data_IF_219121384891
#
_entry.id   IF_219121384891
#
_cell.length_a   1.000
_cell.length_b   1.000
_cell.length_c   1.000
_cell.angle_alpha   90.00
_cell.angle_beta   90.00
_cell.angle_gamma   90.00
#
_symmetry.space_group_name_H-M   'P 1'
#
loop_
_entity.id
_entity.type
_entity.pdbx_description
1 polymer ?
#
# COMPACT_ATOMS: atom_id res chain seq x y z
N UNK A 1 14.64 20.02 -11.35
CA UNK A 1 13.08 20.45 -10.82
C UNK A 1 11.53 20.32 -11.10
N UNK A 2 11.63 20.28 -12.55
CA UNK A 2 10.45 20.22 -12.82
C UNK A 2 9.87 18.12 -12.75
N UNK A 3 10.29 17.15 -12.28
CA UNK A 3 10.64 16.09 -12.38
C UNK A 3 10.00 15.55 -11.15
N UNK A 4 10.17 16.62 -10.27
CA UNK A 4 9.70 16.59 -8.53
C UNK A 4 8.63 17.39 -8.18
N UNK A 5 8.40 18.34 -9.26
CA UNK A 5 6.92 18.56 -9.16
C UNK A 5 5.79 17.84 -9.50
N UNK A 6 6.05 17.45 -10.56
CA UNK A 6 5.48 16.35 -11.47
C UNK A 6 5.16 15.38 -10.24
N UNK A 7 5.70 14.87 -9.72
CA UNK A 7 6.05 13.81 -8.73
C UNK A 7 5.35 14.00 -7.51
N UNK A 8 5.42 15.34 -7.02
CA UNK A 8 4.43 16.01 -5.91
C UNK A 8 3.21 16.02 -5.89
N UNK A 9 2.88 16.39 -7.53
CA UNK A 9 1.33 17.03 -8.26
C UNK A 9 0.56 15.42 -8.17
N UNK A 10 1.37 14.44 -8.44
CA UNK A 10 0.72 13.02 -8.72
C UNK A 10 0.40 12.39 -7.11
N UNK A 11 1.21 12.94 -5.79
CA UNK A 11 1.92 12.44 -4.73
C UNK A 11 0.41 13.02 -3.87
N UNK A 12 -0.20 14.20 -4.62
CA UNK A 12 -1.34 14.80 -3.56
C UNK A 12 -2.28 14.35 -4.27
N UNK A 13 -2.51 14.16 -5.60
CA UNK A 13 -3.65 13.38 -5.94
C UNK A 13 -3.48 11.97 -5.40
N UNK A 14 -2.65 11.02 -5.49
CA UNK A 14 -2.68 9.90 -4.60
C UNK A 14 -3.11 9.86 -3.37
N UNK A 15 -2.96 10.85 -2.54
CA UNK A 15 -3.41 11.36 -1.11
C UNK A 15 -5.15 11.12 -1.29
N UNK A 16 -5.39 12.31 -1.78
CA UNK A 16 -6.72 12.96 -1.96
C UNK A 16 -7.22 10.92 -2.26
N UNK A 17 -7.47 10.75 -3.65
CA UNK A 17 -8.09 9.50 -4.06
C UNK A 17 -7.26 8.35 -2.66
N UNK A 18 -6.54 8.25 -2.22
CA UNK A 18 -6.49 7.30 -0.82
C UNK A 18 -7.37 7.65 0.16
N UNK A 19 -7.85 9.00 0.80
CA UNK A 19 -8.64 9.30 2.04
C UNK A 19 -9.75 9.07 1.10
N UNK A 20 -10.40 9.63 0.23
CA UNK A 20 -11.63 8.98 -0.08
C UNK A 20 -12.04 7.70 -0.38
N UNK A 21 -11.31 6.49 -1.19
CA UNK A 21 -11.39 5.28 -1.59
C UNK A 21 -10.94 4.43 -0.38
N UNK A 22 -10.48 5.05 1.01
CA UNK A 22 -10.22 4.24 1.78
C UNK A 22 -11.01 4.24 2.81
N UNK A 23 -11.53 5.46 2.42
CA UNK A 23 -12.71 6.17 3.87
C UNK A 23 -14.12 5.34 3.35
N UNK A 24 -14.04 5.47 1.65
CA UNK A 24 -15.33 4.65 1.63
C UNK A 24 -15.37 3.90 1.69
N UNK A 25 -14.42 2.81 1.72
CA UNK A 25 -14.34 1.43 1.85
C UNK A 25 -14.31 1.16 3.70
N UNK A 26 -13.76 1.48 4.14
CA UNK A 26 -13.95 1.85 5.59
C UNK A 26 -15.26 1.61 5.92
N UNK A 27 -16.64 2.99 6.18
CA UNK A 27 -17.66 2.85 5.81
C UNK A 27 -18.25 1.79 5.14
N UNK A 28 -18.10 1.04 3.81
CA UNK A 28 -19.03 0.06 3.49
C UNK A 28 -18.83 -1.07 4.26
N UNK A 29 -17.36 -1.46 4.88
CA UNK A 29 -16.55 -2.75 5.12
C UNK A 29 -17.71 -2.45 6.66
N UNK A 30 -17.62 -1.54 7.44
CA UNK A 30 -18.28 -1.52 9.10
C UNK A 30 -19.79 -1.58 8.86
N UNK A 31 -20.43 -0.67 7.63
CA UNK A 31 -21.74 -0.44 7.64
C UNK A 31 -22.88 -1.22 7.26
N UNK A 32 -22.26 -1.91 5.99
CA UNK A 32 -22.71 -2.72 5.51
C UNK A 32 -22.43 -3.87 4.78
N UNK A 33 -21.73 -4.34 4.39
CA UNK A 33 -21.35 -5.87 4.39
C UNK A 33 -21.55 -6.60 5.85
N UNK A 34 -22.19 -8.10 5.60
CA UNK A 34 -22.49 -8.85 6.28
C UNK A 34 -22.06 -10.06 6.48
N UNK A 35 -21.71 -10.27 5.22
CA UNK A 35 -20.95 -12.40 4.69
C UNK A 35 -20.00 -12.02 5.26
N UNK A 36 -19.21 -11.42 5.12
CA UNK A 36 -17.30 -11.07 6.01
C UNK A 36 -17.49 -11.36 7.40
N UNK A 37 -16.89 -12.86 7.91
CA UNK A 37 -16.13 -12.53 9.15
C UNK A 37 -16.22 -11.15 9.77
N UNK A 38 -16.01 -11.18 11.15
CA UNK A 38 -15.98 -9.83 11.87
C UNK A 38 -14.17 -9.62 11.57
N UNK A 39 -12.95 -10.34 12.38
CA UNK A 39 -11.71 -10.40 12.40
C UNK A 39 -11.52 -10.00 10.79
N UNK A 40 -11.71 -10.15 9.51
CA UNK A 40 -11.16 -9.76 8.44
C UNK A 40 -11.49 -8.52 8.20
N UNK A 41 -13.11 -8.10 8.26
CA UNK A 41 -13.46 -6.47 8.24
C UNK A 41 -12.25 -5.94 8.97
N UNK A 42 -12.13 -5.70 10.14
CA UNK A 42 -11.14 -5.57 11.00
C UNK A 42 -9.65 -5.37 10.12
N UNK A 43 -9.25 -6.53 9.67
CA UNK A 43 -7.97 -6.60 8.79
C UNK A 43 -8.07 -5.61 7.46
N UNK A 44 -9.30 -5.69 7.05
CA UNK A 44 -9.24 -4.29 5.59
C UNK A 44 -9.53 -3.44 6.23
N UNK A 45 -10.31 -3.40 7.12
CA UNK A 45 -10.76 -1.40 7.57
C UNK A 45 -9.08 -1.30 7.98
N UNK A 46 -8.45 -1.88 8.79
CA UNK A 46 -6.88 -1.42 9.32
C UNK A 46 -6.03 -1.05 8.25
N UNK A 47 -6.23 -2.27 7.47
CA UNK A 47 -5.36 -1.72 5.65
C UNK A 47 -5.57 -0.70 5.16
N UNK A 48 -6.78 0.09 5.02
CA UNK A 48 -7.32 1.12 4.44
C UNK A 48 -6.81 2.31 5.56
N UNK A 49 -6.92 2.07 6.84
CA UNK A 49 -6.07 2.88 7.38
C UNK A 49 -5.03 3.40 7.55
N UNK A 50 -4.03 2.77 7.16
CA UNK A 50 -2.98 2.27 7.45
C UNK A 50 -2.41 3.12 5.79
N UNK A 51 -3.17 2.48 4.61
CA UNK A 51 -2.92 3.23 3.22
C UNK A 51 -3.25 5.32 3.26
N UNK A 52 -4.50 5.18 3.94
CA UNK A 52 -4.46 6.82 4.13
C UNK A 52 -3.45 7.00 4.99
N UNK A 53 -2.66 6.75 6.05
CA UNK A 53 -1.64 7.59 6.45
C UNK A 53 -0.32 6.75 5.88
N UNK A 54 -0.43 6.49 5.06
CA UNK A 54 1.21 6.16 4.43
C UNK A 54 0.79 6.84 3.15
N UNK A 55 -0.27 7.15 2.75
CA UNK A 55 -0.16 8.58 1.36
C UNK A 55 -0.21 10.22 1.95
N UNK A 56 -0.90 10.16 3.56
CA UNK A 56 -0.46 11.20 4.00
C UNK A 56 0.75 11.26 3.83
N UNK A 57 1.72 10.20 4.97
CA UNK A 57 2.81 11.15 5.49
C UNK A 57 3.98 10.80 4.08
N UNK A 58 3.67 10.66 2.96
CA UNK A 58 4.66 11.15 2.42
C UNK A 58 4.30 12.47 1.36
N UNK A 59 3.41 12.91 1.71
CA UNK A 59 3.03 14.38 1.60
C UNK A 59 4.24 15.26 2.45
N UNK A 60 4.04 14.48 3.95
CA UNK A 60 4.93 14.99 5.19
C UNK A 60 6.33 14.91 4.61
N UNK A 61 6.83 13.41 4.47
CA UNK A 61 8.55 13.01 4.55
C UNK A 61 8.78 13.94 2.66
N UNK A 62 7.82 13.38 1.68
CA UNK A 62 8.15 14.38 0.53
C UNK A 62 9.72 13.19 0.09
N UNK A 63 9.54 12.20 -0.33
CA UNK A 63 10.70 11.51 -0.40
C UNK A 63 10.97 11.46 -1.58
N UNK A 64 12.10 11.77 -2.01
CA UNK A 64 12.69 11.77 -3.25
C UNK A 64 13.61 10.47 -3.70
N UNK A 65 13.85 9.94 -5.20
CA UNK A 65 15.23 9.31 -5.18
C UNK A 65 15.81 9.87 -6.07
N UNK A 66 17.24 9.07 -5.99
CA UNK A 66 18.11 9.26 -7.72
C UNK A 66 19.12 8.40 -7.29
N UNK A 67 19.43 7.59 -8.63
CA UNK A 67 20.47 6.56 -8.54
C UNK A 67 21.37 7.20 -9.68
N UNK A 68 22.42 7.32 -8.99
CA UNK A 68 23.90 7.63 -9.63
C UNK A 68 24.49 6.75 -9.63
N UNK A 69 25.15 5.85 -10.89
CA UNK A 69 26.29 4.49 -10.81
C UNK A 69 25.77 4.06 -9.41
N UNK A 70 27.36 3.43 -8.66
CA UNK A 70 27.18 2.39 -7.56
C UNK A 70 26.07 3.19 -6.30
N UNK A 71 25.60 4.20 -6.60
CA UNK A 71 24.74 4.70 -5.54
C UNK A 71 23.05 5.21 -5.98
N UNK A 72 22.67 4.55 -4.53
CA UNK A 72 20.87 5.05 -4.42
C UNK A 72 20.81 6.40 -3.52
N UNK A 73 20.05 7.52 -3.89
CA UNK A 73 20.28 8.42 -2.42
C UNK A 73 18.35 8.64 -2.54
N UNK A 74 18.12 8.50 -1.07
CA UNK A 74 16.81 8.65 -0.76
C UNK A 74 16.92 10.01 -0.13
N UNK A 75 15.91 11.39 -0.69
CA UNK A 75 16.13 12.62 0.25
C UNK A 75 15.38 13.22 0.18
N UNK A 76 14.80 14.46 0.59
CA UNK A 76 13.80 15.36 0.84
C UNK A 76 14.17 16.74 0.28
N UNK A 77 13.41 17.33 -0.23
CA UNK A 77 13.68 18.67 -0.63
C UNK A 77 13.41 19.97 0.22
N UNK A 78 12.72 18.98 1.25
CA UNK A 78 12.24 19.89 2.55
C UNK A 78 13.82 20.01 3.33
N UNK A 79 13.80 21.17 3.45
CA UNK A 79 14.43 21.58 4.81
C UNK A 79 14.47 22.66 5.73
N UNK A 80 12.62 23.08 5.55
CA UNK A 80 12.34 24.26 6.90
C UNK A 80 12.02 23.80 7.91
N UNK A 81 12.34 22.77 8.50
CA UNK A 81 12.36 22.12 10.02
C UNK A 81 13.35 21.63 10.36
N UNK A 82 13.85 20.55 10.31
CA UNK A 82 15.56 20.09 10.43
C UNK A 82 15.32 18.91 9.61
N UNK A 83 16.50 18.69 9.16
CA UNK A 83 17.27 17.33 8.42
C UNK A 83 17.23 16.07 9.43
N UNK A 84 16.92 16.19 10.78
CA UNK A 84 16.69 15.18 11.57
C UNK A 84 15.51 14.68 11.33
N UNK A 85 14.47 15.46 11.51
CA UNK A 85 12.72 15.29 11.13
C UNK A 85 12.70 14.69 9.87
N UNK A 86 13.30 15.34 8.65
CA UNK A 86 13.29 14.68 7.50
C UNK A 86 13.92 13.64 7.12
N UNK A 87 14.95 13.13 7.65
CA UNK A 87 15.55 11.92 7.94
C UNK A 87 14.77 11.20 8.18
N UNK A 88 14.16 11.20 9.61
CA UNK A 88 13.07 10.15 10.82
C UNK A 88 11.77 9.75 9.67
N UNK A 89 11.36 10.98 8.76
CA UNK A 89 9.99 10.76 8.30
C UNK A 89 10.24 10.15 6.80
N UNK A 90 11.59 10.03 6.20
CA UNK A 90 11.94 9.32 4.86
C UNK A 90 11.68 7.55 5.37
N UNK A 91 12.75 7.62 6.70
CA UNK A 91 12.94 6.00 7.17
C UNK A 91 11.33 5.69 7.45
N UNK A 92 10.53 6.49 8.22
CA UNK A 92 8.97 6.23 8.68
C UNK A 92 8.21 5.43 7.79
N UNK A 93 8.37 6.32 6.06
CA UNK A 93 7.85 6.24 5.62
C UNK A 93 8.36 4.87 4.51
N UNK A 94 9.24 4.39 4.18
CA UNK A 94 10.16 3.43 4.11
C UNK A 94 9.40 2.07 5.06
N UNK A 95 9.83 2.55 6.39
CA UNK A 95 8.60 1.41 7.56
C UNK A 95 7.39 0.92 7.23
N UNK A 96 6.43 2.18 7.10
CA UNK A 96 5.00 2.10 6.81
C UNK A 96 5.33 1.30 5.18
N UNK A 97 5.77 1.33 4.22
CA UNK A 97 6.07 0.28 3.47
C UNK A 97 5.62 -1.12 3.21
N UNK A 98 7.35 -1.55 3.81
CA UNK A 98 7.22 -2.79 4.78
C UNK A 98 5.85 -3.19 5.76
N UNK A 99 5.77 -2.70 6.38
CA UNK A 99 4.23 -3.28 7.20
C UNK A 99 2.59 -3.09 6.38
N UNK A 100 2.76 -2.13 5.50
CA UNK A 100 1.89 -2.93 4.52
C UNK A 100 1.61 -4.27 4.08
N UNK A 101 3.23 -4.46 3.35
CA UNK A 101 3.29 -5.65 2.35
C UNK A 101 3.32 -6.98 3.30
N UNK A 102 3.79 -6.47 5.00
CA UNK A 102 3.83 -7.72 5.84
C UNK A 102 2.06 -7.86 6.52
N UNK A 103 1.05 -6.74 6.24
CA UNK A 103 -0.11 -6.59 6.43
C UNK A 103 -1.04 -7.48 5.84
N UNK A 104 -0.50 -7.34 4.25
CA UNK A 104 -1.30 -7.95 2.80
C UNK A 104 -0.80 -9.49 3.03
N UNK A 105 0.45 -9.95 3.46
CA UNK A 105 1.16 -11.51 3.64
C UNK A 105 0.00 -12.02 4.74
N UNK A 106 0.01 -11.45 6.00
CA UNK A 106 -1.25 -11.82 7.06
C UNK A 106 -2.48 -12.04 6.70
N UNK A 107 -3.38 -11.36 5.55
CA UNK A 107 -4.59 -11.09 4.67
C UNK A 107 -4.12 -12.61 4.37
N UNK A 108 -3.28 -12.83 3.41
CA UNK A 108 -3.74 -14.10 2.83
C UNK A 108 -3.35 -15.36 3.98
N UNK A 109 -2.59 -15.35 4.95
CA UNK A 109 -2.58 -16.74 5.79
C UNK A 109 -4.15 -16.45 6.68
N UNK A 110 -4.66 -14.93 7.47
CA UNK A 110 -5.60 -15.71 7.60
C UNK A 110 -6.96 -16.27 6.60
N UNK A 111 -7.13 -15.44 5.08
CA UNK A 111 -7.64 -16.55 4.53
C UNK A 111 -7.95 -17.83 4.23
N UNK A 112 -6.52 -18.08 4.00
CA UNK A 112 -6.09 -19.75 4.42
C UNK A 112 -6.51 -20.72 5.24
N UNK A 113 -6.14 -20.08 6.64
CA UNK A 113 -6.90 -20.37 7.29
C UNK A 113 -8.14 -20.74 7.84
N UNK A 114 -9.07 -19.37 7.40
CA UNK A 114 -10.44 -19.72 7.56
C UNK A 114 -11.13 -20.43 6.44
N UNK A 115 -10.59 -21.01 5.25
CA UNK A 115 -11.09 -21.41 4.41
C UNK A 115 -10.52 -22.94 4.63
N UNK A 116 -9.89 -23.25 5.04
CA UNK A 116 -9.46 -24.37 5.95
C UNK A 116 -10.56 -25.40 6.87
N UNK A 117 -11.08 -24.48 7.46
CA UNK A 117 -12.06 -24.50 8.79
C UNK A 117 -13.19 -25.35 7.96
N UNK A 118 -14.00 -25.97 8.92
CA UNK A 118 -15.15 -26.44 9.19
C UNK A 118 -16.18 -25.33 9.74
N UNK A 119 -17.23 -25.25 9.55
CA UNK A 119 -18.25 -24.58 9.35
C UNK A 119 -19.00 -24.24 11.37
N UNK A 120 -18.51 -25.53 12.21
CA UNK A 120 -18.37 -24.85 13.46
C UNK A 120 -16.99 -24.60 14.48
N UNK A 121 -15.76 -24.71 13.79
CA UNK A 121 -14.57 -23.86 14.66
C UNK A 121 -14.85 -22.43 14.59
N UNK A 122 -16.01 -21.64 14.23
CA UNK A 122 -15.52 -19.95 13.82
C UNK A 122 -16.20 -19.60 15.39
N UNK A 123 -16.40 -20.51 16.55
CA UNK A 123 -16.73 -19.83 17.93
C UNK A 123 -15.17 -19.23 18.82
N UNK A 124 -14.33 -19.76 18.47
CA UNK A 124 -13.02 -20.06 18.94
C UNK A 124 -12.00 -18.67 19.51
N UNK A 125 -12.51 -17.70 18.41
CA UNK A 125 -11.51 -16.55 17.91
C UNK A 125 -11.40 -15.51 18.47
N UNK A 126 -12.76 -15.01 19.37
CA UNK A 126 -12.57 -14.17 19.57
C UNK A 126 -11.66 -13.10 20.32
N UNK A 127 -10.26 -13.60 20.23
CA UNK A 127 -9.11 -12.85 21.10
C UNK A 127 -7.94 -12.65 19.87
N UNK A 128 -8.03 -13.34 18.83
CA UNK A 128 -6.96 -14.02 17.80
C UNK A 128 -6.80 -12.35 16.41
N UNK A 129 -7.75 -11.33 16.85
CA UNK A 129 -8.13 -10.36 16.04
C UNK A 129 -6.87 -9.08 15.88
N UNK A 130 -6.29 -8.94 17.42
CA UNK A 130 -5.70 -7.74 17.71
C UNK A 130 -3.84 -8.53 17.19
N UNK A 131 -3.55 -9.55 17.41
CA UNK A 131 -2.80 -9.82 16.67
C UNK A 131 -2.62 -10.05 14.91
N UNK A 132 -3.53 -9.55 14.32
CA UNK A 132 -2.99 -9.46 12.99
C UNK A 132 -3.07 -7.87 12.77
N UNK A 133 -3.40 -7.47 13.43
CA UNK A 133 -3.34 -6.05 13.21
C UNK A 133 -2.12 -5.71 14.29
N UNK A 134 -1.71 -6.22 14.93
CA UNK A 134 -0.02 -5.68 15.76
C UNK A 134 1.43 -6.37 15.20
N UNK A 135 0.66 -7.33 14.00
CA UNK A 135 2.10 -7.95 13.23
C UNK A 135 2.90 -6.95 12.74
N UNK A 136 2.26 -5.99 11.89
CA UNK A 136 2.98 -5.30 10.71
C UNK A 136 3.83 -4.41 11.38
N UNK A 137 3.44 -3.93 12.62
CA UNK A 137 4.31 -2.81 13.60
C UNK A 137 5.95 -3.67 13.40
N UNK A 138 5.85 -5.20 13.90
CA UNK A 138 7.51 -5.70 14.05
C UNK A 138 8.34 -5.43 12.59
N UNK A 139 7.87 -5.84 11.00
CA UNK A 139 8.82 -5.79 9.75
C UNK A 139 8.67 -4.35 9.59
N UNK A 140 7.78 -3.92 10.15
CA UNK A 140 7.85 -2.31 9.26
C UNK A 140 8.96 -1.66 10.40
N UNK A 141 9.05 -1.66 11.91
CA UNK A 141 9.97 -1.35 12.72
C UNK A 141 11.57 -2.00 12.63
N UNK A 142 12.15 -3.10 11.97
CA UNK A 142 12.74 -3.90 11.99
C UNK A 142 13.44 -3.53 10.35
N UNK A 143 12.52 -2.67 9.49
CA UNK A 143 13.11 -1.98 8.60
C UNK A 143 13.57 -0.80 8.49
N UNK A 144 12.37 0.45 9.22
CA UNK A 144 13.05 1.22 9.63
C UNK A 144 13.83 1.58 10.20
N UNK A 145 14.33 0.87 11.39
CA UNK A 145 15.82 0.91 12.18
C UNK A 145 16.98 0.29 11.02
N UNK A 146 16.82 -0.41 10.69
CA UNK A 146 17.88 -0.56 9.76
C UNK A 146 18.23 0.65 8.75
N UNK A 147 17.09 0.59 7.72
CA UNK A 147 16.90 1.72 7.02
C UNK A 147 17.49 3.07 7.63
N UNK A 148 17.44 2.80 8.61
CA UNK A 148 18.00 4.67 9.14
C UNK A 148 19.22 4.39 9.86
N UNK A 149 19.50 3.02 10.20
CA UNK A 149 21.34 3.17 11.11
C UNK A 149 21.99 2.71 9.78
N UNK A 150 22.20 1.70 8.89
CA UNK A 150 22.65 1.68 8.19
C UNK A 150 22.82 2.77 6.70
N UNK A 151 21.66 3.44 6.23
CA UNK A 151 22.11 4.28 5.34
C UNK A 151 22.27 5.58 5.64
N UNK A 152 22.33 5.93 6.60
CA UNK A 152 23.25 7.34 6.55
C UNK A 152 24.36 8.05 6.33
N UNK A 153 24.09 9.11 5.53
CA UNK A 153 25.36 9.51 5.02
C UNK A 153 26.74 9.82 5.56
N UNK A 154 28.09 9.30 5.00
CA UNK A 154 28.86 9.74 5.56
C UNK A 154 29.86 11.10 4.33
N UNK A 155 30.82 11.62 4.80
CA UNK A 155 31.57 12.55 4.36
C UNK A 155 32.25 11.92 3.03
N UNK A 156 32.07 10.62 2.65
CA UNK A 156 32.71 10.32 1.47
C UNK A 156 31.56 10.38 0.38
N UNK A 157 30.35 9.56 0.86
CA UNK A 157 29.16 9.39 0.20
C UNK A 157 28.42 10.57 -0.44
N UNK A 158 28.80 11.62 0.78
CA UNK A 158 28.38 12.90 0.28
C UNK A 158 29.31 13.74 -0.73
N UNK A 159 30.99 13.37 -0.83
CA UNK A 159 31.67 13.66 -1.62
C UNK A 159 31.42 13.27 -3.22
N UNK A 160 31.11 12.15 -2.85
CA UNK A 160 31.02 10.99 -4.34
C UNK A 160 29.58 12.05 -5.36
N UNK A 161 28.50 12.29 -4.19
CA UNK A 161 26.97 13.02 -4.87
C UNK A 161 27.38 14.40 -5.19
N UNK A 162 28.40 15.50 -4.69
CA UNK A 162 27.99 16.71 -5.02
C UNK A 162 28.50 17.23 -5.91
N UNK A 163 28.93 16.43 -7.12
CA UNK A 163 28.87 17.29 -8.22
C UNK A 163 27.56 17.13 -8.91
N UNK A 164 27.22 15.63 -8.64
CA UNK A 164 25.89 15.03 -9.25
C UNK A 164 24.95 16.03 -8.84
N UNK A 165 24.82 15.92 -7.30
CA UNK A 165 23.24 16.59 -6.52
C UNK A 165 23.39 18.26 -7.73
N UNK A 166 24.70 18.73 -7.56
CA UNK A 166 24.71 20.29 -8.04
C UNK A 166 23.90 20.44 -9.17
N UNK A 167 24.20 19.08 -10.24
CA UNK A 167 24.13 19.44 -11.31
C UNK A 167 22.93 19.20 -11.45
N UNK A 168 21.86 18.44 -10.96
CA UNK A 168 20.89 17.22 -11.07
C UNK A 168 19.56 18.61 -10.80
N UNK A 169 20.34 18.98 -9.60
CA UNK A 169 19.15 19.84 -8.73
C UNK A 169 19.47 21.10 -8.17
N UNK A 170 20.84 21.99 -8.49
CA UNK A 170 21.11 22.73 -8.06
C UNK A 170 21.46 23.44 -6.75
N UNK A 171 21.84 21.97 -5.92
CA UNK A 171 21.75 22.05 -4.79
C UNK A 171 23.02 21.11 -3.82
N UNK A 172 23.82 21.92 -2.94
CA UNK A 172 24.45 20.98 -1.80
C UNK A 172 23.87 19.90 -1.26
N UNK A 173 24.29 18.40 -1.46
CA UNK A 173 23.72 17.50 -1.19
C UNK A 173 24.04 17.01 0.53
N UNK A 174 24.62 17.76 0.52
CA UNK A 174 24.96 17.93 2.68
C UNK A 174 23.95 18.65 3.09
N UNK A 175 23.12 19.64 2.47
CA UNK A 175 22.07 20.36 3.05
C UNK A 175 21.33 19.54 2.93
N UNK A 176 20.66 19.00 2.14
CA UNK A 176 19.41 18.03 2.22
C UNK A 176 19.31 17.04 3.23
N UNK A 177 18.45 16.97 3.57
CA UNK A 177 17.94 15.41 4.55
C UNK A 177 18.36 14.47 3.75
N UNK A 178 18.61 13.44 3.70
CA UNK A 178 19.42 12.36 2.99
C UNK A 178 19.77 10.76 3.88
N UNK A 179 19.50 9.93 3.03
CA UNK A 179 20.05 8.30 3.05
C UNK A 179 20.60 7.84 1.78
N UNK A 180 21.61 7.32 1.86
CA UNK A 180 22.77 6.50 1.00
C UNK A 180 22.81 5.31 0.98
N UNK A 181 22.49 4.75 -0.39
CA UNK A 181 22.57 3.14 -0.49
C UNK A 181 24.21 3.58 -1.68
N UNK A 182 25.03 2.85 -0.84
CA UNK A 182 26.58 3.08 -1.75
C UNK A 182 27.01 2.00 -1.69
N UNK A 183 27.41 0.78 -2.40
CA UNK A 183 27.99 -0.40 -2.43
C UNK A 183 29.41 -0.28 -1.97
N UNK A 184 30.09 0.45 -2.65
CA UNK A 184 31.89 0.42 -2.54
C UNK A 184 32.35 2.10 -2.28
N UNK A 185 33.75 1.88 -1.64
CA UNK A 185 34.52 2.73 -1.25
C UNK A 185 35.17 3.32 -2.62
N UNK A 186 36.31 3.81 -2.53
CA UNK A 186 37.01 4.62 -3.60
C UNK A 186 38.06 3.50 -3.72
N UNK A 187 38.72 2.28 -3.05
CA UNK A 187 39.71 1.98 -2.94
C UNK A 187 38.87 0.23 -3.01
N UNK A 188 37.59 0.33 -3.53
CA UNK A 188 36.61 -0.77 -3.99
C UNK A 188 36.42 -1.45 -2.80
N UNK A 189 36.55 -1.05 -1.48
CA UNK A 189 36.44 -2.06 -0.35
C UNK A 189 34.88 -2.03 -0.43
N UNK A 190 34.33 -3.08 0.23
CA UNK A 190 32.64 -3.13 0.53
C UNK A 190 31.89 -2.31 1.46
N UNK A 191 31.08 -1.52 1.00
CA UNK A 191 30.10 -0.80 2.50
C UNK A 191 29.19 -1.73 3.47
N UNK A 192 30.28 -2.27 3.89
CA UNK A 192 28.90 -3.17 4.99
C UNK A 192 28.03 -2.94 5.48
N UNK A 193 27.66 -1.32 5.96
CA UNK A 193 26.71 -1.07 6.74
C UNK A 193 25.36 -1.32 5.52
N UNK A 194 25.52 -0.32 4.40
CA UNK A 194 24.48 -0.35 3.12
C UNK A 194 24.29 -2.28 2.96
N UNK A 195 25.17 -2.75 2.67
CA UNK A 195 25.06 -4.18 2.29
C UNK A 195 24.30 -5.08 3.23
N UNK A 196 24.50 -4.68 4.48
CA UNK A 196 23.87 -5.31 5.48
C UNK A 196 22.46 -4.72 5.47
N UNK A 197 22.14 -3.46 5.03
CA UNK A 197 20.77 -3.42 5.00
C UNK A 197 20.39 -3.49 3.43
N UNK A 198 20.65 -4.00 2.62
CA UNK A 198 20.45 -4.17 0.79
C UNK A 198 20.22 -5.89 1.44
N UNK A 199 20.68 -6.75 1.91
CA UNK A 199 20.34 -8.06 2.32
C UNK A 199 19.07 -8.26 3.11
N UNK A 200 18.97 -7.65 4.22
CA UNK A 200 18.11 -7.55 5.28
C UNK A 200 16.90 -6.78 4.39
N UNK A 201 17.03 -5.97 4.13
CA UNK A 201 16.14 -5.77 2.63
C UNK A 201 15.24 -6.39 2.08
N UNK A 202 15.96 -7.28 0.86
CA UNK A 202 15.73 -8.19 0.26
C UNK A 202 15.08 -9.62 1.22
N UNK A 203 15.60 -9.68 2.17
CA UNK A 203 15.33 -10.73 3.22
C UNK A 203 13.58 -10.86 3.59
N UNK A 204 13.74 -9.62 3.68
CA UNK A 204 12.23 -9.21 4.82
C UNK A 204 11.41 -9.06 3.73
N UNK A 205 11.42 -8.33 2.53
CA UNK A 205 10.28 -8.23 1.74
C UNK A 205 10.31 -9.27 0.79
N UNK A 206 11.19 -10.10 0.39
CA UNK A 206 11.32 -11.58 -0.05
C UNK A 206 10.43 -12.51 0.41
N UNK A 207 10.97 -12.36 2.11
CA UNK A 207 9.92 -13.40 2.90
C UNK A 207 8.36 -12.95 2.80
N UNK A 208 7.82 -11.88 3.34
CA UNK A 208 6.70 -11.35 3.01
C UNK A 208 6.02 -11.84 1.52
N UNK A 209 6.58 -11.50 0.03
CA UNK A 209 6.63 -11.84 -0.98
C UNK A 209 6.20 -13.56 -1.37
N UNK A 210 7.23 -14.15 -0.27
CA UNK A 210 7.10 -15.80 -0.71
C UNK A 210 6.16 -16.16 -0.29
N UNK A 211 5.36 -15.79 1.35
CA UNK A 211 4.27 -15.99 2.10
C UNK A 211 3.00 -15.61 1.44
N UNK A 212 3.01 -14.51 0.71
CA UNK A 212 1.58 -14.34 -0.38
C UNK A 212 1.47 -15.25 -1.55
N UNK A 213 2.74 -15.15 -1.97
CA UNK A 213 2.89 -16.30 -3.39
C UNK A 213 2.26 -17.92 -2.53
N UNK A 214 2.82 -18.00 -1.74
CA UNK A 214 2.63 -19.75 -0.89
C UNK A 214 1.13 -19.73 -0.38
N UNK A 215 0.56 -19.04 -0.04
CA UNK A 215 -0.88 -19.28 0.92
C UNK A 215 -1.66 -18.27 -0.37
N UNK A 216 -1.22 -18.26 -1.52
CA UNK A 216 -2.31 -17.51 -2.64
C UNK A 216 -2.14 -18.90 -3.74
N UNK A 217 -1.29 -19.81 -3.59
CA UNK A 217 -1.34 -21.03 -4.45
C UNK A 217 -2.09 -22.30 -3.19
N UNK A 218 -2.14 -22.42 -2.35
CA UNK A 218 -2.53 -22.91 -0.96
C UNK A 218 -4.28 -22.97 -1.16
N UNK A 219 -4.34 -21.40 -0.91
CA UNK A 219 -5.86 -21.02 -1.39
C UNK A 219 -6.35 -21.52 -2.63
N UNK A 220 -5.86 -21.43 -3.65
CA UNK A 220 -6.67 -21.80 -5.00
C UNK A 220 -6.83 -23.18 -4.70
N UNK A 221 -5.76 -24.18 -4.24
CA UNK A 221 -6.47 -25.43 -4.38
C UNK A 221 -7.29 -26.01 -3.37
N UNK A 222 -7.80 -25.10 -2.45
CA UNK A 222 -8.22 -25.32 -1.19
C UNK A 222 -9.41 -24.97 -1.79
N UNK A 223 -9.67 -24.16 -2.11
CA UNK A 223 -10.87 -23.46 -2.97
C UNK A 223 -11.61 -24.55 -4.02
N UNK A 224 -10.83 -24.86 -5.00
CA UNK A 224 -10.71 -26.06 -5.99
C UNK A 224 -11.42 -27.56 -5.25
N UNK A 225 -10.71 -27.94 -4.31
CA UNK A 225 -11.41 -28.74 -3.39
C UNK A 225 -12.03 -28.74 -2.53
N UNK A 226 -12.81 -27.68 -2.02
CA UNK A 226 -14.20 -27.93 -1.42
C UNK A 226 -15.17 -26.77 -1.89
N UNK A 227 -15.13 -27.13 -3.23
CA UNK A 227 -15.80 -26.65 -4.40
C UNK A 227 -17.77 -27.16 -4.32
N UNK A 228 -17.24 -29.10 -3.78
CA UNK A 228 -18.50 -29.99 -3.86
C UNK A 228 -19.03 -30.07 -2.32
N UNK A 229 -18.48 -29.06 -1.13
CA UNK A 229 -18.90 -29.31 -0.02
C UNK A 229 -19.22 -28.22 0.67
N UNK A 230 -18.85 -27.23 -0.25
CA UNK A 230 -19.77 -25.81 0.29
C UNK A 230 -20.51 -25.34 -0.56
N UNK A 231 -21.30 -24.80 0.09
CA UNK A 231 -22.32 -23.68 -0.13
C UNK A 231 -22.11 -23.14 -1.42
N UNK A 232 -22.80 -22.93 -2.92
CA UNK A 232 -22.39 -22.29 -4.03
C UNK A 232 -22.34 -21.04 -3.17
N UNK A 233 -23.19 -20.42 -2.68
CA UNK A 233 -22.99 -18.31 -2.64
C UNK A 233 -21.35 -18.62 -1.56
N UNK A 234 -21.05 -19.72 -0.74
CA UNK A 234 -19.98 -19.21 -0.23
C UNK A 234 -18.96 -19.74 -0.52
N UNK A 235 -19.26 -20.10 -1.27
CA UNK A 235 -17.58 -20.62 -2.44
C UNK A 235 -17.47 -19.73 -3.27
N UNK A 236 -18.74 -18.96 -3.91
CA UNK A 236 -18.30 -18.20 -4.86
C UNK A 236 -18.23 -16.50 -4.16
N UNK A 237 -18.48 -16.10 -2.93
CA UNK A 237 -17.76 -15.35 -1.85
C UNK A 237 -16.30 -15.67 -1.82
N UNK A 238 -15.93 -16.36 -1.40
CA UNK A 238 -14.50 -16.73 -1.27
C UNK A 238 -13.58 -16.80 -2.38
N UNK A 239 -13.88 -17.31 -3.42
CA UNK A 239 -13.35 -16.74 -4.78
C UNK A 239 -12.96 -15.44 -5.11
N UNK A 240 -13.88 -14.38 -4.91
CA UNK A 240 -14.00 -12.97 -5.42
C UNK A 240 -12.90 -12.41 -4.28
N UNK A 241 -13.35 -13.20 -3.18
CA UNK A 241 -11.87 -11.90 -1.71
C UNK A 241 -11.03 -12.90 -2.87
N UNK A 242 -10.44 -14.08 -2.85
CA UNK A 242 -9.47 -14.38 -3.39
C UNK A 242 -8.70 -13.74 -4.17
N UNK A 243 -9.47 -13.43 -5.42
CA UNK A 243 -9.61 -12.70 -6.67
C UNK A 243 -8.69 -11.46 -6.53
N UNK A 244 -9.84 -10.99 -5.58
CA UNK A 244 -9.47 -9.56 -5.00
C UNK A 244 -7.99 -9.18 -4.62
N UNK A 245 -7.55 -10.63 -3.47
CA UNK A 245 -5.79 -10.29 -3.27
C UNK A 245 -5.50 -10.78 -4.21
N UNK A 246 -5.32 -11.55 -4.97
CA UNK A 246 -4.52 -11.86 -5.98
C UNK A 246 -4.54 -10.62 -7.26
N UNK A 247 -5.38 -10.15 -7.44
CA UNK A 247 -5.27 -8.79 -8.32
C UNK A 247 -4.83 -7.71 -7.71
N UNK A 248 -4.79 -7.27 -5.86
CA UNK A 248 -4.41 -6.56 -5.41
C UNK A 248 -2.95 -6.42 -5.31
N UNK A 249 -2.14 -7.79 -5.09
CA UNK A 249 -0.95 -7.90 -5.04
C UNK A 249 -0.19 -7.88 -6.62
N UNK A 250 -0.94 -8.68 -7.71
CA UNK A 250 -0.01 -8.62 -9.27
C UNK A 250 -0.27 -7.14 -9.87
N UNK A 251 -1.22 -6.52 -9.35
CA UNK A 251 -1.09 -5.00 -10.12
C UNK A 251 0.52 -4.22 -8.96
N UNK A 252 0.62 -4.28 -7.98
CA UNK A 252 1.66 -3.61 -7.35
C UNK A 252 2.60 -4.46 -7.88
N UNK A 253 2.91 -5.57 -8.22
CA UNK A 253 4.07 -6.31 -8.91
C UNK A 253 4.67 -5.93 -10.18
N UNK A 254 3.62 -5.78 -11.13
CA UNK A 254 3.95 -5.20 -12.27
C UNK A 254 3.91 -3.68 -12.61
N UNK A 255 3.59 -2.89 -11.55
CA UNK A 255 3.42 -1.33 -11.58
C UNK A 255 4.74 -1.28 -10.58
N UNK A 256 4.89 -1.32 -9.27
CA UNK A 256 6.45 -1.12 -8.42
C UNK A 256 7.17 -1.81 -8.55
N UNK A 257 6.95 -3.09 -8.31
CA UNK A 257 8.45 -4.17 -7.92
C UNK A 257 9.37 -4.31 -9.11
N UNK A 258 9.05 -4.58 -10.24
CA UNK A 258 9.61 -4.89 -11.15
C UNK A 258 9.62 -3.65 -11.91
N UNK A 259 9.92 -2.64 -11.64
CA UNK A 259 10.89 -1.30 -11.92
C UNK A 259 11.57 -0.79 -10.75
N UNK A 260 11.20 -1.41 -9.26
CA UNK A 260 11.94 -1.06 -8.20
C UNK A 260 13.55 -1.57 -7.62
N UNK A 261 12.87 -3.12 -8.49
CA UNK A 261 13.94 -3.83 -8.65
C UNK A 261 15.04 -3.68 -9.01
N UNK A 262 15.30 -3.41 -10.19
CA UNK A 262 16.38 -2.47 -10.99
C UNK A 262 16.70 -1.62 -10.36
N UNK A 263 16.32 -0.50 -9.83
CA UNK A 263 16.38 0.53 -9.10
C UNK A 263 17.16 0.32 -7.95
N UNK A 264 16.69 -0.21 -6.87
CA UNK A 264 17.32 -0.60 -5.53
C UNK A 264 18.37 -1.59 -6.14
N UNK A 265 18.45 -2.35 -6.51
CA UNK A 265 19.97 -3.36 -7.03
C UNK A 265 20.69 -2.55 -7.43
N UNK A 266 20.42 -1.65 -7.90
CA UNK A 266 21.54 -0.82 -9.58
C UNK A 266 22.83 -0.27 -8.37
N UNK A 267 22.63 -0.09 -7.68
CA UNK A 267 24.02 0.41 -6.83
C UNK A 267 24.36 -1.04 -6.74
N UNK A 268 24.24 -2.09 -6.61
CA UNK A 268 24.99 -3.17 -6.61
C UNK A 268 25.87 -4.18 -8.23
N UNK A 269 25.14 -3.83 -9.02
CA UNK A 269 24.60 -4.04 -10.50
C UNK A 269 25.74 -3.19 -11.10
N UNK A 270 25.97 -1.93 -11.09
CA UNK A 270 26.39 -0.88 -12.29
C UNK A 270 27.78 -1.12 -11.92
N UNK A 271 28.62 -1.37 -10.94
CA UNK A 271 29.99 -1.93 -11.01
C UNK A 271 30.42 -2.75 -11.35
N UNK A 272 29.41 -4.11 -11.04
CA UNK A 272 29.95 -5.37 -11.72
C UNK A 272 29.18 -5.63 -13.50
N UNK A 273 28.51 -5.03 -13.72
CA UNK A 273 28.27 -4.88 -14.90
C UNK A 273 28.90 -3.64 -16.34
N UNK A 274 29.62 -2.82 -15.70
CA UNK A 274 30.08 -1.54 -16.31
C UNK A 274 29.18 -0.50 -16.99
N UNK A 275 27.87 -0.38 -16.06
CA UNK A 275 26.89 0.33 -16.45
C UNK A 275 26.61 1.79 -16.24
N UNK A 276 26.44 2.84 -16.81
CA UNK A 276 26.26 4.11 -16.17
C UNK A 276 25.12 4.18 -15.78
N UNK A 277 24.64 4.86 -14.54
CA UNK A 277 23.32 4.75 -13.79
C UNK A 277 23.44 6.51 -13.60
N UNK A 278 22.20 7.39 -14.71
CA UNK A 278 22.19 8.56 -14.25
C UNK A 278 20.54 8.60 -13.91
N UNK A 279 19.75 7.91 -13.00
CA UNK A 279 18.41 8.38 -13.59
C UNK A 279 17.75 9.20 -11.98
N UNK A 280 16.73 10.03 -12.42
CA UNK A 280 15.61 10.73 -11.37
C UNK A 280 14.77 10.05 -10.98
N UNK A 281 14.79 9.16 -9.81
CA UNK A 281 14.06 7.74 -9.75
C UNK A 281 12.95 8.08 -8.83
N UNK A 282 12.89 9.24 -8.53
CA UNK A 282 11.69 9.47 -7.63
C UNK A 282 10.33 9.83 -8.18
N UNK A 283 10.19 9.59 -9.65
CA UNK A 283 8.84 9.34 -10.02
C UNK A 283 8.26 8.08 -9.14
N UNK A 284 8.92 6.79 -8.86
CA UNK A 284 8.42 5.87 -7.73
C UNK A 284 8.00 6.01 -7.07
N UNK A 285 8.21 7.04 -5.79
CA UNK A 285 7.77 7.56 -4.72
C UNK A 285 6.13 8.08 -5.10
N UNK A 286 6.13 8.88 -5.87
CA UNK A 286 5.03 9.36 -6.09
C UNK A 286 3.53 8.36 -6.47
N UNK A 287 3.87 7.11 -7.49
CA UNK A 287 3.41 6.18 -7.86
C UNK A 287 2.62 5.52 -6.65
N UNK A 288 3.73 5.64 -6.00
CA UNK A 288 3.28 4.68 -4.30
C UNK A 288 2.40 5.22 -3.39
N UNK A 289 2.31 6.81 -3.46
CA UNK A 289 1.14 7.42 -2.79
C UNK A 289 -0.50 6.76 -2.96
N UNK A 290 -0.53 6.23 -4.68
CA UNK A 290 -1.62 6.02 -5.57
C UNK A 290 -2.01 4.76 -5.20
N UNK A 291 -1.34 3.69 -4.98
CA UNK A 291 -1.62 2.29 -5.04
C UNK A 291 -2.66 2.41 -3.49
N UNK A 292 -2.34 2.59 -2.31
CA UNK A 292 -3.39 2.23 -1.37
C UNK A 292 -5.20 2.51 -1.54
N UNK A 293 -5.41 3.49 -2.99
CA UNK A 293 -6.31 4.29 -3.22
C UNK A 293 -6.76 3.15 -4.64
N UNK A 294 -5.83 2.71 -5.33
CA UNK A 294 -6.11 1.70 -6.50
C UNK A 294 -6.45 0.41 -5.86
N UNK A 295 -5.51 0.18 -4.79
CA UNK A 295 -5.73 -1.62 -3.47
C UNK A 295 -7.55 -1.52 -3.18
N UNK A 296 -7.80 -0.56 -2.82
CA UNK A 296 -9.38 -0.34 -2.28
C UNK A 296 -10.42 -0.47 -3.08
N UNK A 297 -10.44 0.30 -4.61
CA UNK A 297 -11.02 0.44 -5.60
C UNK A 297 -10.96 -1.42 -6.36
N UNK A 298 -9.71 -1.37 -6.32
CA UNK A 298 -10.00 -3.22 -6.96
C UNK A 298 -10.72 -4.50 -5.97
N UNK A 299 -10.39 -3.70 -4.56
CA UNK A 299 -11.30 -4.79 -3.67
C UNK A 299 -12.99 -4.85 -3.58
N UNK A 300 -13.39 -3.32 -3.75
CA UNK A 300 -14.76 -2.69 -3.99
C UNK A 300 -15.32 -3.62 -5.51
N UNK A 301 -14.36 -3.09 -6.51
CA UNK A 301 -15.00 -3.94 -7.85
C UNK A 301 -14.96 -5.03 -7.86
N UNK A 302 -14.12 -6.19 -7.31
CA UNK A 302 -13.87 -7.40 -7.68
C UNK A 302 -14.98 -8.09 -6.98
N UNK A 303 -15.14 -7.59 -5.06
CA UNK A 303 -15.64 -8.73 -4.28
C UNK A 303 -17.74 -7.90 -4.27
N UNK A 304 -18.58 -8.13 -4.94
CA UNK A 304 -19.60 -8.36 -5.51
C UNK A 304 -20.62 -7.97 -4.27
N UNK A 305 -20.41 -7.70 -2.77
CA UNK A 305 -21.02 -7.54 -1.94
C UNK A 305 -21.10 -5.63 -1.64
N UNK A 306 -19.35 -5.64 -1.82
CA UNK A 306 -19.04 -4.50 -1.80
C UNK A 306 -19.17 -3.50 -3.00
N UNK A 307 -19.24 -4.08 -3.87
CA UNK A 307 -19.55 -3.70 -5.59
C UNK A 307 -21.05 -3.19 -5.57
N UNK A 308 -22.06 -4.01 -5.02
CA UNK A 308 -23.07 -3.31 -4.63
C UNK A 308 -23.89 -2.57 -3.95
N UNK A 309 -22.58 -2.76 -2.69
CA UNK A 309 -23.02 -1.76 -1.50
C UNK A 309 -22.64 -0.07 -2.01
N UNK A 310 -21.59 -0.23 -2.44
CA UNK A 310 -21.06 0.69 -3.26
C UNK A 310 -22.09 1.57 -4.30
N UNK A 311 -22.16 0.54 -5.48
CA UNK A 311 -23.11 1.03 -6.72
C UNK A 311 -24.53 1.64 -5.93
N UNK A 312 -25.17 1.09 -5.03
CA UNK A 312 -26.48 1.24 -4.41
C UNK A 312 -26.31 2.93 -3.49
N UNK A 313 -25.06 2.96 -2.84
CA UNK A 313 -25.15 4.60 -2.76
C UNK A 313 -24.51 5.39 -3.31
N UNK A 314 -23.87 5.17 -4.56
CA UNK A 314 -23.54 6.29 -5.20
C UNK A 314 -24.93 6.43 -5.88
N UNK A 315 -25.59 5.73 -6.63
CA UNK A 315 -26.80 5.72 -7.45
C UNK A 315 -27.79 6.39 -6.08
N UNK A 316 -27.90 6.15 -4.86
CA UNK A 316 -28.55 7.04 -4.07
C UNK A 316 -28.42 8.16 -3.78
N UNK A 317 -27.43 8.80 -3.93
CA UNK A 317 -26.33 9.66 -4.16
C UNK A 317 -27.34 10.91 -5.05
N UNK A 318 -27.22 10.04 -6.33
CA UNK A 318 -27.29 10.71 -7.97
C UNK A 318 -28.99 10.80 -7.76
N UNK A 319 -29.85 10.14 -7.06
CA UNK A 319 -31.00 10.09 -7.52
C UNK A 319 -31.96 11.82 -6.84
N UNK A 320 -32.39 12.11 -7.77
CA UNK A 320 -33.13 13.01 -7.03
C UNK A 320 -34.23 12.83 -6.10
N UNK A 321 -34.73 13.34 -4.84
CA UNK A 321 -35.11 12.85 -3.74
C UNK A 321 -36.40 13.50 -4.37
N UNK A 322 -37.55 12.78 -5.72
CA UNK A 322 -38.55 13.03 -5.90
C UNK A 322 -39.60 12.83 -4.90
N UNK A 323 -40.22 13.17 -4.06
CA UNK A 323 -41.36 12.70 -2.93
C UNK A 323 -42.16 13.45 -3.97
N UNK A 324 -42.91 12.66 -4.93
CA UNK A 324 -44.59 13.34 -5.31
C UNK A 324 -45.22 12.15 -4.58
N UNK A 325 -45.91 13.28 -3.70
CA UNK A 325 -47.02 13.14 -2.97
C UNK A 325 -48.28 12.91 -3.53
N UNK A 326 -48.72 11.69 -4.01
CA UNK A 326 -49.95 11.41 -4.68
C UNK A 326 -51.38 11.56 -3.43
N UNK A 327 -51.32 12.94 -3.18
CA UNK A 327 -52.71 13.55 -2.71
C UNK A 327 -53.65 12.66 -3.35
N UNK A 328 -54.39 11.64 -3.20
CA UNK A 328 -55.60 10.46 -3.38
C UNK A 328 -56.73 12.07 -3.28
N UNK A 329 -56.84 12.85 -3.85
CA UNK A 329 -58.81 12.94 -4.27
C UNK A 329 -59.69 12.25 -4.37
N UNK A 330 -60.00 11.21 -3.47
CA UNK A 330 -61.28 11.06 -3.17
C UNK A 330 -62.22 12.08 -3.29
N UNK A 331 -63.16 12.24 -4.39
CA UNK A 331 -64.43 12.90 -3.85
C UNK A 331 -65.51 11.96 -4.12
N UNK A 332 -66.15 11.95 -2.77
CA UNK A 332 -67.03 11.34 -2.18
C UNK A 332 -68.10 12.11 -2.98
N UNK A 333 -69.40 11.51 -3.92
CA UNK A 333 -70.08 11.82 -4.81
C UNK A 333 -71.16 11.43 -4.30
N UNK A 334 -71.76 11.25 -2.89
CA UNK A 334 -72.79 10.30 -2.44
C UNK A 334 -73.49 11.35 -1.52
N UNK A 335 -74.31 12.76 -2.12
CA UNK A 335 -75.48 13.41 -1.51
C UNK A 335 -75.85 13.69 -3.00
N UNK A 336 -77.08 13.38 -3.31
CA UNK A 336 -78.61 14.24 -3.33
C UNK A 336 -79.43 12.82 -4.39
N UNK A 337 -80.37 12.57 -3.10
CA UNK A 337 -81.65 11.95 -3.63
C UNK A 337 -82.50 12.49 -2.33
N UNK A 338 -83.28 13.65 -2.53
CA UNK A 338 -84.51 13.74 -1.59
C UNK A 338 -84.85 14.78 -2.95
N UNK A 339 -86.57 14.47 -3.23
CA UNK A 339 -87.67 14.72 -4.15
C UNK A 339 -87.23 14.53 -5.29
#
# INVERSE_FOLDING_TARGET
MQSYEISFLITKFGFFLAVFANSFLIYITLCHVRKIDAIYKTMVSFYAMLGILFSGWELIAKPFMHNFNESMVFFSLRTTVSQKFFQFSIAFYAGMSEALMALMAAQFVYRYLVSCRAEHSKKYEQGSGLLWILYPAIPGILYYSSFYLFCLPDHYADSYLRTEFQFSYGLDVSTVPRFVILSYNLDGSIRWKNLCFLAQAVFILGFHYLIIVLFAIKMHFQLKKKLSEYSTTYSRLQNQIFLALILQTLIPTFIFILPAGPIFFGPLLSPIFDFPIRLKSGWLCSIFSVYPAIDSIVFMVVVKEYKRSATNRVVGVFKPNVQFSAQSFTIDVRSRQVL
#
